data_IF_619552825516
#
_entry.id   IF_619552825516
#
_cell.length_a   1.000
_cell.length_b   1.000
_cell.length_c   1.000
_cell.angle_alpha   90.00
_cell.angle_beta   90.00
_cell.angle_gamma   90.00
#
_symmetry.space_group_name_H-M   'P 1'
#
loop_
_entity.id
_entity.type
_entity.pdbx_description
1 polymer ?
#
# COMPACT_ATOMS: atom_id res chain seq x y z
N UNK A 1 8.56 -14.98 9.53
CA UNK A 1 9.73 -16.42 9.35
C UNK A 1 11.21 -16.04 8.48
N UNK A 2 12.29 -16.34 9.28
CA UNK A 2 13.34 -15.65 8.74
C UNK A 2 13.43 -15.88 7.13
N UNK A 3 13.20 -16.88 6.72
CA UNK A 3 13.14 -16.62 5.09
C UNK A 3 12.23 -15.48 4.15
N UNK A 4 10.86 -15.61 4.56
CA UNK A 4 10.22 -14.53 3.86
C UNK A 4 10.31 -12.71 4.28
N UNK A 5 11.27 -12.64 5.66
CA UNK A 5 11.98 -11.37 5.85
C UNK A 5 12.94 -11.09 5.16
N UNK A 6 13.91 -11.86 5.08
CA UNK A 6 15.14 -11.87 4.24
C UNK A 6 14.79 -12.11 2.49
N UNK A 7 13.92 -12.11 1.96
CA UNK A 7 13.44 -12.26 0.47
C UNK A 7 12.76 -11.09 0.30
N UNK A 8 12.34 -9.89 1.78
CA UNK A 8 11.85 -9.24 1.65
C UNK A 8 12.59 -8.28 1.55
N UNK A 9 13.59 -7.91 2.17
CA UNK A 9 14.72 -7.16 1.96
C UNK A 9 15.49 -6.72 0.75
N UNK A 10 15.49 -8.22 0.52
CA UNK A 10 16.36 -8.45 -1.45
C UNK A 10 15.66 -7.66 -1.86
N UNK A 11 13.87 -8.16 -1.79
CA UNK A 11 13.16 -7.41 -2.76
C UNK A 11 13.15 -5.90 -2.46
N UNK A 12 12.74 -5.30 -1.26
CA UNK A 12 13.36 -3.71 -1.39
C UNK A 12 14.40 -2.96 -2.27
N UNK A 13 15.42 -4.16 -2.52
CA UNK A 13 16.62 -3.62 -3.21
C UNK A 13 16.96 -3.48 -4.27
N UNK A 14 16.00 -4.49 -5.13
CA UNK A 14 16.10 -4.63 -6.57
C UNK A 14 15.08 -5.16 -7.20
N UNK A 15 13.90 -4.54 -6.51
CA UNK A 15 12.38 -4.58 -6.67
C UNK A 15 11.98 -6.56 -6.90
N UNK A 16 11.00 -6.49 -7.55
CA UNK A 16 10.13 -7.76 -7.39
C UNK A 16 10.47 -8.46 -8.85
N UNK A 17 10.44 -7.94 -10.04
CA UNK A 17 11.09 -8.51 -10.81
C UNK A 17 12.66 -8.59 -11.45
N UNK A 18 13.43 -7.91 -10.78
CA UNK A 18 14.91 -8.10 -10.46
C UNK A 18 15.34 -8.95 -9.33
N UNK A 19 14.69 -9.07 -8.40
CA UNK A 19 15.01 -10.29 -7.50
C UNK A 19 15.17 -11.65 -7.70
N UNK A 20 15.67 -13.03 -7.91
CA UNK A 20 16.44 -14.27 -8.41
C UNK A 20 16.40 -15.05 -6.65
N UNK A 21 15.88 -16.05 -6.98
CA UNK A 21 16.57 -16.90 -6.07
C UNK A 21 17.65 -16.97 -5.34
N UNK A 22 18.70 -17.07 -6.01
CA UNK A 22 20.33 -16.89 -5.98
C UNK A 22 20.32 -15.66 -5.16
N UNK A 23 19.90 -14.84 -4.79
CA UNK A 23 19.99 -13.48 -4.59
C UNK A 23 19.63 -13.39 -2.93
N UNK A 24 18.33 -14.03 -2.79
CA UNK A 24 18.01 -14.28 -1.67
C UNK A 24 18.28 -15.46 -1.00
N UNK A 25 19.27 -16.73 -1.20
CA UNK A 25 19.97 -17.82 -0.69
C UNK A 25 21.55 -16.78 -0.23
N UNK A 26 21.93 -16.12 -1.63
CA UNK A 26 23.06 -15.36 -1.38
C UNK A 26 23.00 -14.51 0.33
N UNK A 27 22.14 -13.42 0.17
CA UNK A 27 21.43 -12.87 1.41
C UNK A 27 21.50 -13.41 2.97
N UNK A 28 20.68 -14.91 3.07
CA UNK A 28 20.56 -15.22 3.80
C UNK A 28 21.68 -16.32 4.78
N UNK A 29 22.67 -16.41 3.77
CA UNK A 29 24.28 -17.21 3.56
C UNK A 29 23.25 -18.59 3.75
N UNK A 30 22.46 -19.26 2.86
CA UNK A 30 21.73 -20.53 3.10
C UNK A 30 22.08 -21.21 1.81
N UNK A 31 22.14 -22.54 1.74
CA UNK A 31 21.68 -23.34 0.71
C UNK A 31 20.36 -23.11 -0.11
N UNK A 32 20.66 -23.58 -1.30
CA UNK A 32 18.84 -23.61 -2.42
C UNK A 32 18.00 -24.60 -1.79
N UNK A 33 18.82 -25.51 -1.02
CA UNK A 33 17.77 -26.93 -0.42
C UNK A 33 16.77 -26.33 0.75
N UNK A 34 17.57 -25.54 1.74
CA UNK A 34 16.79 -25.17 2.59
C UNK A 34 15.85 -24.04 1.76
N UNK A 35 15.57 -23.22 1.04
CA UNK A 35 14.72 -22.58 0.44
C UNK A 35 13.29 -23.50 -0.09
N UNK A 36 14.31 -24.38 -0.38
CA UNK A 36 13.27 -25.43 -1.28
C UNK A 36 12.20 -26.44 -0.64
N UNK A 37 13.02 -27.03 0.99
CA UNK A 37 12.25 -27.21 1.76
C UNK A 37 11.12 -26.35 2.41
N UNK A 38 11.19 -25.34 2.35
CA UNK A 38 9.72 -24.03 2.85
C UNK A 38 8.79 -23.69 1.88
N UNK A 39 9.39 -23.58 0.52
CA UNK A 39 8.50 -23.36 -1.11
C UNK A 39 9.32 -24.22 -1.96
N UNK A 40 8.30 -24.95 -2.66
CA UNK A 40 8.39 -25.64 -3.81
C UNK A 40 9.51 -24.38 -4.92
N UNK A 41 8.61 -23.32 -5.02
CA UNK A 41 8.83 -22.60 -6.45
C UNK A 41 9.22 -21.06 -6.02
N UNK A 42 9.65 -19.90 -6.18
CA UNK A 42 10.53 -18.95 -6.49
C UNK A 42 8.84 -18.39 -6.66
N UNK A 43 7.66 -18.55 -7.28
CA UNK A 43 6.67 -18.02 -7.37
C UNK A 43 5.90 -17.73 -6.43
N UNK A 44 6.08 -18.99 -5.41
CA UNK A 44 5.69 -19.44 -4.21
C UNK A 44 5.88 -18.35 -2.80
N UNK A 45 7.43 -18.39 -2.90
CA UNK A 45 8.36 -17.68 -1.73
C UNK A 45 7.51 -16.42 -2.05
N UNK A 46 7.56 -15.49 -3.42
CA UNK A 46 7.77 -14.21 -3.81
C UNK A 46 5.97 -13.61 -3.29
N UNK A 47 5.17 -14.89 -3.91
CA UNK A 47 3.45 -14.41 -3.17
C UNK A 47 3.30 -14.33 -1.83
N UNK A 48 4.32 -15.54 -0.81
CA UNK A 48 4.19 -15.28 0.45
C UNK A 48 4.89 -14.00 1.22
N UNK A 49 5.67 -13.40 0.21
CA UNK A 49 6.50 -12.08 0.98
C UNK A 49 5.15 -10.85 0.27
N UNK A 50 4.81 -10.73 -0.51
CA UNK A 50 3.83 -10.04 -1.15
C UNK A 50 2.66 -9.87 -0.05
N UNK A 51 1.77 -11.10 0.06
CA UNK A 51 0.63 -11.06 0.98
C UNK A 51 1.12 -10.73 2.60
N UNK A 52 2.20 -11.68 3.21
CA UNK A 52 2.57 -10.80 4.39
C UNK A 52 3.09 -9.65 4.39
N UNK A 53 3.77 -9.00 3.77
CA UNK A 53 3.87 -7.56 3.78
C UNK A 53 3.22 -6.16 3.30
N UNK A 54 2.22 -6.76 2.11
CA UNK A 54 1.04 -6.00 2.26
C UNK A 54 -0.02 -6.08 3.73
N UNK A 55 -0.43 -6.98 3.59
CA UNK A 55 -1.80 -7.53 4.55
C UNK A 55 -1.15 -6.60 5.75
N UNK A 56 0.08 -6.86 6.26
CA UNK A 56 0.48 -6.24 7.57
C UNK A 56 0.07 -4.95 7.43
N UNK A 57 0.80 -4.02 6.91
CA UNK A 57 0.86 -2.55 6.54
C UNK A 57 -0.50 -2.11 6.44
N UNK A 58 -1.46 -2.91 5.67
CA UNK A 58 -2.67 -2.61 5.40
C UNK A 58 -3.45 -2.81 7.18
N UNK A 59 -3.21 -3.85 7.56
CA UNK A 59 -3.94 -4.08 9.26
C UNK A 59 -3.01 -3.11 10.21
N UNK A 60 -1.97 -2.50 9.98
CA UNK A 60 -1.52 -2.00 11.20
C UNK A 60 -1.70 -0.77 10.89
N UNK A 61 -2.01 0.10 9.84
CA UNK A 61 -2.63 1.38 9.50
C UNK A 61 -4.47 0.80 10.53
N UNK A 62 -5.10 0.09 9.45
CA UNK A 62 -6.66 -0.14 10.26
C UNK A 62 -6.55 -0.05 11.67
N UNK A 63 -5.76 -1.31 12.43
CA UNK A 63 -5.35 -1.01 13.48
C UNK A 63 -4.95 0.25 14.24
N UNK A 64 -3.68 1.36 13.87
CA UNK A 64 -3.99 2.52 13.92
C UNK A 64 -4.66 3.55 14.03
N UNK A 65 -5.43 3.15 12.78
CA UNK A 65 -6.91 4.43 12.83
C UNK A 65 -7.82 4.28 13.54
N UNK A 66 -8.30 3.14 14.03
CA UNK A 66 -9.14 3.03 15.29
C UNK A 66 -8.78 3.91 16.60
N UNK A 67 -7.72 3.60 16.83
CA UNK A 67 -7.24 4.58 17.85
C UNK A 67 -7.22 6.25 17.95
N UNK A 68 -7.57 6.71 16.72
CA UNK A 68 -7.25 8.09 16.64
C UNK A 68 -8.34 8.40 16.53
N UNK A 69 -8.75 9.59 16.95
CA UNK A 69 -10.01 10.42 16.97
C UNK A 69 -10.31 11.47 15.75
N UNK A 70 -11.44 11.13 15.01
CA UNK A 70 -12.29 10.94 14.10
C UNK A 70 -11.59 12.69 13.22
N UNK A 71 -11.53 13.56 14.17
CA UNK A 71 -11.03 14.79 13.50
C UNK A 71 -10.00 14.88 13.31
N UNK A 72 -8.83 14.01 13.30
CA UNK A 72 -7.67 13.52 13.42
C UNK A 72 -7.14 12.54 11.82
N UNK A 73 -8.44 11.77 11.99
CA UNK A 73 -8.53 10.50 10.70
C UNK A 73 -7.67 10.70 9.72
N UNK A 74 -8.15 11.84 9.18
CA UNK A 74 -7.60 11.98 7.75
C UNK A 74 -6.41 12.63 7.72
N UNK A 75 -6.07 13.49 8.80
CA UNK A 75 -4.41 13.65 8.88
C UNK A 75 -3.32 12.50 8.90
N UNK A 76 -3.68 11.41 9.70
CA UNK A 76 -3.22 10.29 10.07
C UNK A 76 -3.16 9.47 9.06
N UNK A 77 -3.94 9.17 8.32
CA UNK A 77 -4.12 8.33 7.17
C UNK A 77 -3.33 9.02 6.47
N UNK A 78 -3.32 10.21 5.70
CA UNK A 78 -2.06 11.01 5.06
C UNK A 78 -0.83 11.07 5.26
N UNK A 79 -0.51 11.39 6.81
CA UNK A 79 0.62 11.43 7.66
C UNK A 79 0.84 9.55 6.59
N UNK A 80 0.53 9.28 7.19
CA UNK A 80 0.77 7.38 7.26
C UNK A 80 1.43 7.01 5.75
N UNK A 81 0.57 8.00 4.72
CA UNK A 81 0.68 7.13 3.52
C UNK A 81 2.13 7.71 2.52
N UNK A 82 3.14 8.76 3.08
CA UNK A 82 3.98 8.96 3.02
C UNK A 82 5.25 9.26 4.39
N UNK A 83 4.59 8.42 5.08
CA UNK A 83 6.15 8.36 6.28
C UNK A 83 6.95 7.42 5.82
N UNK A 84 7.06 6.84 5.13
CA UNK A 84 7.77 5.21 4.61
C UNK A 84 8.97 6.02 3.52
N UNK A 85 9.74 6.74 3.64
CA UNK A 85 10.79 7.62 3.31
C UNK A 85 11.60 6.91 2.43
N UNK A 86 11.44 5.38 2.22
CA UNK A 86 12.43 4.42 1.46
C UNK A 86 11.36 3.85 0.12
N UNK A 87 9.83 4.25 0.40
CA UNK A 87 8.74 3.80 -0.18
C UNK A 87 9.11 2.30 -0.77
N UNK A 88 9.49 1.65 0.71
CA UNK A 88 9.24 0.12 0.96
C UNK A 88 7.61 -0.31 0.82
N UNK A 89 6.77 0.35 1.25
CA UNK A 89 5.20 -0.35 1.12
C UNK A 89 4.78 -0.13 -0.13
N UNK A 90 5.22 0.92 -0.34
CA UNK A 90 4.25 1.28 -1.99
C UNK A 90 5.09 0.95 -3.37
N UNK A 91 6.71 0.69 -3.14
CA UNK A 91 7.42 -0.01 -4.41
C UNK A 91 7.04 -1.27 -4.14
N UNK A 92 6.76 -2.17 -3.08
CA UNK A 92 6.34 -3.72 -2.96
C UNK A 92 4.96 -3.72 -4.37
N UNK A 93 4.22 -2.97 -3.61
CA UNK A 93 2.98 -2.55 -4.05
C UNK A 93 2.56 -2.63 -5.32
N UNK A 94 3.11 -1.58 -6.18
CA UNK A 94 2.98 -1.26 -7.54
C UNK A 94 4.11 -2.29 -8.10
N UNK A 95 5.06 -2.73 -7.37
CA UNK A 95 5.73 -3.96 -8.60
C UNK A 95 4.83 -5.23 -8.54
N UNK A 96 4.33 -5.54 -7.34
CA UNK A 96 3.39 -6.46 -7.46
C UNK A 96 1.73 -6.36 -7.89
N UNK A 97 1.45 -5.15 -8.28
CA UNK A 97 0.61 -5.08 -9.54
C UNK A 97 0.73 -5.29 -10.54
N UNK A 98 1.72 -4.50 -11.12
CA UNK A 98 2.82 -4.88 -12.86
C UNK A 98 3.10 -6.23 -12.68
N UNK A 99 3.29 -7.26 -11.97
CA UNK A 99 3.74 -8.29 -11.80
C UNK A 99 2.49 -9.68 -11.63
N UNK A 100 1.57 -8.90 -11.49
CA UNK A 100 0.43 -9.59 -10.80
C UNK A 100 -0.34 -10.05 -12.80
N UNK A 101 0.16 -8.99 -13.34
CA UNK A 101 -0.42 -9.41 -14.90
C UNK A 101 -0.18 -11.06 -15.63
N UNK A 102 0.58 -11.34 -15.22
CA UNK A 102 1.79 -12.97 -15.56
C UNK A 102 1.82 -13.88 -14.22
N UNK A 103 1.13 -13.68 -13.45
CA UNK A 103 1.44 -14.32 -12.02
C UNK A 103 -0.10 -14.46 -11.30
N UNK A 104 -0.68 -15.59 -11.61
CA UNK A 104 -2.04 -15.33 -10.92
C UNK A 104 -2.20 -15.30 -9.97
N UNK A 105 -1.11 -16.30 -8.71
CA UNK A 105 -0.88 -16.23 -7.00
C UNK A 105 -0.83 -14.75 -7.01
N UNK A 106 0.13 -13.70 -7.35
CA UNK A 106 -0.24 -12.39 -6.78
C UNK A 106 -1.52 -11.67 -7.47
N UNK A 107 -2.09 -12.22 -8.56
CA UNK A 107 -3.18 -11.82 -8.90
C UNK A 107 -4.04 -11.51 -8.17
N UNK A 108 -4.34 -12.95 -7.35
CA UNK A 108 -4.68 -13.41 -5.66
C UNK A 108 -4.83 -12.23 -4.84
N UNK A 109 -3.77 -12.13 -4.59
CA UNK A 109 -2.77 -11.38 -2.87
C UNK A 109 -3.59 -10.11 -3.83
N UNK A 110 -3.18 -9.05 -4.74
CA UNK A 110 -2.89 -8.11 -5.22
C UNK A 110 -4.64 -7.63 -5.00
N UNK A 111 -5.53 -8.91 -5.50
CA UNK A 111 -7.16 -8.12 -5.63
C UNK A 111 -7.65 -8.39 -4.13
N UNK A 112 -7.00 -9.52 -3.31
CA UNK A 112 -7.34 -9.06 -2.10
C UNK A 112 -6.64 -7.87 -1.33
N UNK A 113 -5.52 -7.41 -1.22
CA UNK A 113 -5.05 -6.32 -1.10
C UNK A 113 -5.68 -4.97 -1.46
N UNK A 114 -6.46 -5.03 -2.89
CA UNK A 114 -6.81 -3.81 -2.89
C UNK A 114 -8.42 -3.60 -2.14
N UNK A 115 -9.13 -4.83 -1.94
CA UNK A 115 -10.24 -5.26 -1.33
C UNK A 115 -10.28 -4.43 -0.06
N UNK A 116 -8.87 -4.82 0.57
CA UNK A 116 -8.79 -4.22 2.04
C UNK A 116 -8.39 -2.97 2.29
N UNK A 117 -7.65 -2.36 1.37
CA UNK A 117 -7.54 -1.04 1.24
C UNK A 117 -8.19 -0.19 0.87
N UNK A 118 -9.40 -0.73 -0.31
CA UNK A 118 -10.66 -0.46 -0.23
C UNK A 118 -11.34 0.25 1.05
N UNK A 119 -11.82 -1.18 1.62
CA UNK A 119 -12.46 -1.03 2.90
C UNK A 119 -11.80 0.36 3.98
N UNK A 120 -10.71 0.26 4.11
CA UNK A 120 -9.94 1.56 4.87
C UNK A 120 -10.26 2.37 4.80
N UNK A 121 -10.44 2.77 3.33
CA UNK A 121 -10.71 3.88 2.83
C UNK A 121 -12.00 4.46 3.16
N UNK A 122 -13.24 3.54 2.79
CA UNK A 122 -14.46 3.49 2.86
C UNK A 122 -14.98 3.95 4.59
N UNK A 123 -14.12 3.13 5.08
CA UNK A 123 -14.54 3.01 6.99
C UNK A 123 -13.74 4.44 7.35
N UNK A 124 -13.04 5.37 6.64
CA UNK A 124 -12.23 6.38 7.14
C UNK A 124 -13.47 7.20 6.44
N UNK A 125 -14.10 7.51 5.18
CA UNK A 125 -14.77 8.23 4.99
C UNK A 125 -16.30 8.47 5.70
N UNK A 126 -16.86 7.14 6.32
CA UNK A 126 -18.15 6.57 6.87
C UNK A 126 -18.14 7.50 8.26
N UNK A 127 -16.56 7.22 8.79
CA UNK A 127 -16.35 8.02 10.22
C UNK A 127 -16.47 9.13 10.04
N UNK A 128 -15.92 9.93 8.92
CA UNK A 128 -16.12 11.61 9.03
C UNK A 128 -17.53 11.86 9.02
N UNK A 129 -18.80 11.29 8.28
CA UNK A 129 -19.19 11.29 7.96
C UNK A 129 -20.28 11.25 9.10
N UNK A 130 -20.55 9.73 9.83
CA UNK A 130 -21.04 10.12 10.91
C UNK A 130 -20.82 10.90 12.32
N UNK A 131 -19.18 11.03 12.05
CA UNK A 131 -19.07 12.27 12.88
C UNK A 131 -19.51 13.78 12.39
N UNK A 132 -20.06 13.65 11.82
CA UNK A 132 -21.21 15.08 10.98
C UNK A 132 -19.53 16.15 10.16
N UNK A 133 -18.48 15.38 10.20
CA UNK A 133 -17.40 16.09 9.37
C UNK A 133 -18.04 16.35 7.77
N UNK A 134 -18.90 15.81 7.36
CA UNK A 134 -18.69 16.42 5.76
C UNK A 134 -20.28 15.29 5.88
N UNK A 135 -20.79 15.75 3.88
CA UNK A 135 -21.36 14.43 3.97
C UNK A 135 -21.01 13.85 2.28
N UNK A 136 -21.41 12.35 2.40
CA UNK A 136 -21.16 11.59 1.30
C UNK A 136 -22.45 10.46 1.24
N UNK A 137 -22.70 10.59 0.26
CA UNK A 137 -23.70 9.76 -0.59
C UNK A 137 -23.56 8.40 -0.83
N UNK A 138 -21.84 8.12 -1.30
CA UNK A 138 -21.42 6.63 -1.42
C UNK A 138 -20.03 6.61 -1.07
N UNK A 139 -20.04 6.82 0.00
CA UNK A 139 -18.48 6.11 0.78
C UNK A 139 -17.73 4.77 -0.17
N UNK A 140 -18.40 4.10 -0.86
CA UNK A 140 -17.91 2.73 -0.93
C UNK A 140 -17.31 3.29 -2.45
N UNK A 141 -17.89 3.89 -3.35
CA UNK A 141 -17.26 4.40 -4.62
C UNK A 141 -16.46 5.98 -4.47
N UNK A 142 -16.08 6.39 -3.50
CA UNK A 142 -15.52 7.67 -3.00
C UNK A 142 -13.84 6.97 -2.65
N UNK A 143 -14.21 5.83 -2.28
CA UNK A 143 -12.64 5.14 -1.95
C UNK A 143 -12.24 4.39 -3.46
N UNK A 144 -13.11 4.48 -4.24
CA UNK A 144 -12.13 3.56 -5.44
C UNK A 144 -11.68 5.00 -5.96
N UNK A 145 -11.98 6.03 -5.71
CA UNK A 145 -11.51 7.45 -6.89
C UNK A 145 -10.62 7.38 -5.84
N UNK A 146 -10.58 7.71 -4.40
CA UNK A 146 -9.40 7.58 -3.67
C UNK A 146 -7.66 7.26 -4.15
N UNK A 147 -8.56 6.39 -3.86
CA UNK A 147 -7.39 4.79 -4.21
C UNK A 147 -7.07 5.34 -5.65
N UNK A 148 -7.61 5.13 -6.53
CA UNK A 148 -7.30 5.40 -7.59
C UNK A 148 -5.87 6.66 -7.57
N UNK A 149 -6.63 7.52 -7.17
CA UNK A 149 -6.03 8.61 -6.98
C UNK A 149 -4.33 8.77 -6.18
N UNK A 150 -4.32 7.49 -5.27
CA UNK A 150 -3.42 7.42 -4.25
C UNK A 150 -2.35 6.79 -5.27
N UNK A 151 -2.78 5.58 -5.83
CA UNK A 151 -1.86 4.57 -6.87
C UNK A 151 -1.12 5.79 -7.92
N UNK A 152 -1.38 6.82 -8.33
CA UNK A 152 -1.16 7.07 -9.49
C UNK A 152 -0.21 8.09 -8.92
N UNK A 153 -1.06 8.74 -7.95
CA UNK A 153 0.26 9.98 -6.72
C UNK A 153 1.77 9.58 -6.91
N UNK A 154 1.36 7.75 -6.11
CA UNK A 154 2.36 7.10 -5.19
C UNK A 154 3.26 6.67 -6.64
N UNK A 155 2.91 6.06 -7.68
CA UNK A 155 3.56 5.50 -8.54
C UNK A 155 4.39 7.24 -9.59
N UNK A 156 3.83 8.34 -9.41
CA UNK A 156 4.53 9.11 -9.90
C UNK A 156 5.43 9.65 -8.94
N UNK A 157 5.46 9.60 -7.43
CA UNK A 157 6.32 9.69 -6.84
C UNK A 157 7.97 8.73 -6.75
N UNK A 158 7.33 7.69 -7.03
CA UNK A 158 8.31 7.15 -7.42
C UNK A 158 9.39 6.51 -8.27
N UNK A 159 8.89 7.65 -9.35
CA UNK A 159 10.24 7.87 -10.50
C UNK A 159 10.99 8.80 -10.13
N UNK A 160 10.86 9.19 -8.74
CA UNK A 160 12.28 10.26 -8.12
C UNK A 160 11.95 11.29 -9.57
N UNK A 161 13.29 12.65 -9.09
CA UNK A 161 12.99 14.20 -9.78
C UNK A 161 11.77 14.52 -10.29
N UNK A 162 11.02 14.10 -9.81
CA UNK A 162 9.57 14.96 -10.20
C UNK A 162 9.39 16.16 -9.68
N UNK A 163 8.57 16.37 -10.10
CA UNK A 163 8.23 18.23 -9.60
C UNK A 163 7.16 17.85 -8.25
N UNK A 164 6.42 16.78 -8.27
CA UNK A 164 5.57 16.16 -7.42
C UNK A 164 6.42 15.71 -6.07
N UNK A 165 6.49 16.81 -5.41
CA UNK A 165 6.83 16.45 -3.57
C UNK A 165 5.84 15.22 -2.52
N UNK A 166 6.35 15.13 -1.79
CA UNK A 166 5.69 14.33 -0.73
C UNK A 166 4.51 15.32 0.22
N UNK A 167 4.74 16.55 0.35
CA UNK A 167 3.82 17.58 0.63
C UNK A 167 2.98 17.55 -0.11
N UNK A 168 2.74 18.02 -1.24
CA UNK A 168 2.12 17.62 -2.49
C UNK A 168 1.38 16.87 -2.59
N UNK A 169 1.16 15.95 -2.52
CA UNK A 169 0.65 14.11 -2.43
C UNK A 169 -0.01 14.51 -1.26
N UNK A 170 0.55 14.58 -0.11
CA UNK A 170 -0.86 14.96 1.06
C UNK A 170 -1.83 15.59 0.97
N UNK A 171 -0.80 16.56 0.48
CA UNK A 171 -2.30 18.05 0.06
C UNK A 171 -3.38 17.78 -0.43
N UNK A 172 -2.73 16.87 -2.32
CA UNK A 172 -3.49 16.74 -2.66
C UNK A 172 -4.60 15.19 -2.72
N UNK A 173 -4.42 14.68 -1.65
CA UNK A 173 -5.17 13.39 -1.16
C UNK A 173 -6.34 14.01 -0.17
N UNK A 174 -5.38 14.86 0.72
CA UNK A 174 -6.32 15.72 1.69
C UNK A 174 -7.39 16.30 0.94
N UNK A 175 -7.41 16.95 -0.20
CA UNK A 175 -8.44 17.46 -0.80
C UNK A 175 -9.28 17.18 -1.26
N UNK A 176 -8.79 16.25 -2.05
CA UNK A 176 -9.65 14.71 -2.49
C UNK A 176 -10.63 14.26 -1.69
N UNK A 177 -9.89 13.70 -0.33
CA UNK A 177 -11.00 13.37 0.79
C UNK A 177 -12.32 14.10 1.06
N UNK A 178 -11.78 15.54 1.16
CA UNK A 178 -12.56 16.75 1.70
C UNK A 178 -13.79 17.33 0.20
N UNK A 179 -13.19 16.98 -0.89
CA UNK A 179 -14.33 16.71 -2.10
C UNK A 179 -14.87 15.89 -1.71
N UNK A 180 -14.78 14.84 -1.32
CA UNK A 180 -16.34 13.82 -1.44
C UNK A 180 -16.51 13.89 -0.17
N UNK A 181 -16.44 14.24 0.84
CA UNK A 181 -17.30 14.71 1.91
C UNK A 181 -17.67 15.95 1.77
N UNK A 182 -17.78 16.27 0.72
CA UNK A 182 -18.64 17.67 0.39
C UNK A 182 -18.27 18.70 0.84
N UNK A 183 -17.35 19.14 1.14
CA UNK A 183 -16.66 20.14 1.51
C UNK A 183 -16.07 20.79 0.21
N UNK A 184 -16.36 21.75 -0.21
CA UNK A 184 -15.87 22.80 -0.85
C UNK A 184 -14.64 23.53 -0.26
N UNK A 185 -13.05 23.37 -1.05
CA UNK A 185 -12.29 24.68 -0.89
C UNK A 185 -12.80 25.81 -1.21
N UNK A 186 -12.96 26.38 -0.22
CA UNK A 186 -13.18 28.17 -0.10
C UNK A 186 -12.81 28.22 -1.81
N UNK A 187 -12.87 28.58 -2.34
CA UNK A 187 -13.02 29.73 -3.84
C UNK A 187 -12.75 30.65 -3.46
N UNK A 188 -11.53 31.12 -3.14
CA UNK A 188 -11.11 32.43 -3.12
C UNK A 188 -10.20 32.93 -3.72
#
# INVERSE_FOLDING_TARGET
>A
MQIVEGAYQVILQNGLSGTATRDVTRHLDVGSGLLHHYFKTWAELRAEVVRTFIFKEISELEASMAEVPVERLTQHFVDWMISDPDDQFWGLWLDAIEEARRDDELAEIIRDGHMRWHAVIADLIKRCVDAEQGKCDAPVTAAWRISALIDGLMGILALQQTALSPSAVRQIVKQQIALELGKHPNLQ
#
